data_IF_389433699311
#
_entry.id   IF_389433699311
#
_cell.length_a   1.000
_cell.length_b   1.000
_cell.length_c   1.000
_cell.angle_alpha   90.00
_cell.angle_beta   90.00
_cell.angle_gamma   90.00
#
_symmetry.space_group_name_H-M   'P 1'
#
loop_
_entity.id
_entity.type
_entity.pdbx_description
1 polymer ?
#
# COMPACT_ATOMS: atom_id res chain seq x y z
N UNK A 1 16.71 -9.90 -6.48
CA UNK A 1 15.74 -8.77 -6.19
C UNK A 1 15.16 -9.03 -4.96
N UNK A 2 15.05 -8.02 -4.19
CA UNK A 2 14.75 -8.22 -2.85
C UNK A 2 12.81 -8.05 -3.31
N UNK A 3 12.58 -8.76 -2.14
CA UNK A 3 10.73 -8.59 -2.01
C UNK A 3 10.51 -7.36 -1.73
N UNK A 4 10.89 -6.70 -1.12
CA UNK A 4 10.49 -5.34 -1.06
C UNK A 4 10.24 -4.62 -2.54
N UNK A 5 11.39 -4.83 -3.65
CA UNK A 5 11.13 -4.92 -5.49
C UNK A 5 10.07 -5.17 -5.57
N UNK A 6 9.45 -6.27 -5.51
CA UNK A 6 8.21 -6.78 -6.36
C UNK A 6 6.94 -5.98 -5.63
N UNK A 7 6.98 -5.82 -4.57
CA UNK A 7 5.80 -4.64 -3.97
C UNK A 7 5.79 -3.30 -4.20
N UNK A 8 6.96 -2.39 -5.18
CA UNK A 8 7.45 -1.40 -5.06
C UNK A 8 7.16 -1.09 -6.79
N UNK A 9 7.91 -2.90 -7.42
CA UNK A 9 7.35 -2.61 -8.63
C UNK A 9 5.98 -2.94 -9.39
N UNK A 10 4.91 -3.91 -8.47
CA UNK A 10 3.64 -4.11 -7.85
C UNK A 10 2.93 -2.49 -8.17
N UNK A 11 3.26 -2.03 -6.80
CA UNK A 11 2.88 -0.34 -6.97
C UNK A 11 2.70 1.02 -7.80
N UNK A 12 4.06 0.80 -8.47
CA UNK A 12 4.50 1.56 -9.89
C UNK A 12 3.70 0.92 -10.82
N UNK A 13 3.15 -0.33 -11.03
CA UNK A 13 2.19 -0.52 -11.85
C UNK A 13 0.54 -0.70 -11.93
N UNK A 14 0.44 -0.58 -10.63
CA UNK A 14 -0.68 0.13 -10.02
C UNK A 14 -0.86 1.31 -10.55
N UNK A 15 0.06 2.37 -9.67
CA UNK A 15 -0.50 3.65 -10.25
C UNK A 15 -0.58 4.13 -11.95
N UNK A 16 0.49 3.67 -12.70
CA UNK A 16 0.01 3.97 -14.09
C UNK A 16 -1.40 3.24 -14.44
N UNK A 17 -1.59 2.08 -13.75
CA UNK A 17 -3.05 1.48 -14.52
C UNK A 17 -4.22 2.92 -13.78
N UNK A 18 -3.94 3.28 -12.80
CA UNK A 18 -4.82 3.83 -12.24
C UNK A 18 -4.88 5.24 -12.74
N UNK A 19 -3.36 6.07 -13.53
CA UNK A 19 -3.52 6.90 -14.61
C UNK A 19 -3.75 6.54 -15.74
N UNK A 20 -4.16 5.64 -16.74
CA UNK A 20 -4.41 5.27 -17.62
C UNK A 20 -6.16 5.37 -17.49
N UNK A 21 -6.62 5.23 -16.49
CA UNK A 21 -7.86 4.89 -16.72
C UNK A 21 -8.70 6.42 -16.16
N UNK A 22 -8.12 7.25 -15.31
CA UNK A 22 -8.19 8.68 -14.70
C UNK A 22 -8.38 9.40 -16.12
N UNK A 23 -7.02 9.01 -17.02
CA UNK A 23 -7.43 9.69 -18.10
C UNK A 23 -8.29 8.96 -19.01
N UNK A 24 -8.93 7.75 -19.31
CA UNK A 24 -9.77 7.49 -19.83
C UNK A 24 -11.01 8.27 -19.53
N UNK A 25 -11.70 8.11 -18.59
CA UNK A 25 -12.37 8.63 -17.67
C UNK A 25 -12.33 10.76 -18.03
N UNK A 26 -11.63 11.05 -17.46
CA UNK A 26 -11.31 12.59 -18.05
C UNK A 26 -11.44 13.10 -19.19
N UNK A 27 -11.04 12.18 -20.17
CA UNK A 27 -11.89 12.36 -21.58
C UNK A 27 -13.38 12.11 -21.89
N UNK A 28 -13.56 10.82 -21.73
CA UNK A 28 -14.85 10.36 -21.63
C UNK A 28 -15.55 11.74 -20.57
N UNK A 29 -15.48 11.73 -19.66
CA UNK A 29 -16.46 12.46 -18.98
C UNK A 29 -16.38 14.01 -19.28
N UNK A 30 -15.52 14.74 -19.74
CA UNK A 30 -15.40 16.23 -20.35
C UNK A 30 -16.25 16.42 -21.01
N UNK A 31 -16.04 15.37 -22.17
CA UNK A 31 -16.99 15.30 -23.75
C UNK A 31 -18.65 15.56 -22.94
N UNK A 32 -18.86 14.51 -21.92
CA UNK A 32 -20.82 14.47 -21.28
C UNK A 32 -20.79 15.59 -21.18
N UNK A 33 -19.77 16.69 -20.15
CA UNK A 33 -20.59 17.51 -19.20
C UNK A 33 -19.70 18.70 -20.28
N UNK A 34 -19.27 18.79 -21.16
CA UNK A 34 -20.04 20.16 -22.25
C UNK A 34 -21.51 19.99 -23.13
N UNK A 35 -21.88 18.89 -23.22
CA UNK A 35 -23.44 18.40 -23.44
C UNK A 35 -24.35 19.08 -22.75
N UNK A 36 -23.99 18.47 -21.21
CA UNK A 36 -24.81 18.88 -20.62
C UNK A 36 -24.76 20.15 -19.67
N UNK A 37 -23.82 20.60 -19.87
CA UNK A 37 -23.85 22.32 -19.47
C UNK A 37 -25.15 23.47 -20.59
N UNK A 38 -24.85 22.65 -21.81
CA UNK A 38 -25.79 23.11 -22.79
C UNK A 38 -27.22 22.79 -22.58
N UNK A 39 -28.21 21.86 -21.58
CA UNK A 39 -28.89 21.43 -21.21
C UNK A 39 -29.50 21.85 -20.08
N UNK A 40 -28.74 22.07 -19.02
CA UNK A 40 -29.35 22.30 -17.69
C UNK A 40 -28.52 23.26 -16.90
N UNK A 41 -29.01 24.29 -16.12
CA UNK A 41 -28.04 25.14 -15.66
C UNK A 41 -27.71 24.70 -14.02
N UNK A 42 -27.50 23.36 -13.86
CA UNK A 42 -27.22 23.30 -12.50
C UNK A 42 -25.89 22.97 -12.65
N UNK A 43 -25.73 23.98 -11.66
CA UNK A 43 -24.05 23.90 -10.90
C UNK A 43 -23.27 22.41 -10.41
N UNK A 44 -23.43 21.43 -10.87
CA UNK A 44 -23.20 20.19 -9.83
C UNK A 44 -21.69 20.27 -10.85
N UNK A 45 -20.68 20.15 -9.78
CA UNK A 45 -19.25 20.94 -10.02
C UNK A 45 -18.77 19.49 -10.49
N UNK A 46 -18.60 19.17 -11.96
CA UNK A 46 -17.73 18.10 -12.93
C UNK A 46 -16.32 17.55 -12.24
N UNK A 47 -16.38 16.53 -11.10
CA UNK A 47 -15.40 16.30 -10.55
C UNK A 47 -14.17 15.89 -11.82
N UNK A 48 -14.44 15.54 -13.28
CA UNK A 48 -13.85 15.27 -14.41
C UNK A 48 -13.41 16.90 -15.00
N UNK A 49 -13.70 18.05 -14.80
CA UNK A 49 -13.15 18.51 -15.74
C UNK A 49 -11.63 18.64 -15.60
N UNK A 50 -11.18 18.66 -14.43
CA UNK A 50 -9.92 19.00 -14.11
C UNK A 50 -8.94 17.66 -14.39
N UNK A 51 -7.70 17.52 -14.83
CA UNK A 51 -7.12 16.13 -14.78
C UNK A 51 -6.51 16.24 -13.50
N UNK A 52 -6.52 17.00 -13.02
CA UNK A 52 -5.93 16.93 -11.15
C UNK A 52 -6.86 16.13 -10.42
N UNK A 53 -8.32 16.55 -10.36
CA UNK A 53 -9.37 16.43 -9.81
C UNK A 53 -10.42 14.76 -10.32
N UNK A 54 -9.77 14.51 -11.30
CA UNK A 54 -10.14 13.04 -12.12
C UNK A 54 -9.59 12.09 -11.61
N UNK A 55 -8.11 12.47 -11.64
CA UNK A 55 -7.15 11.29 -10.88
C UNK A 55 -7.09 11.09 -9.72
N UNK A 56 -7.74 11.72 -8.81
CA UNK A 56 -8.18 11.79 -7.24
C UNK A 56 -9.17 10.84 -7.73
N UNK A 57 -10.35 11.14 -7.93
CA UNK A 57 -11.69 10.43 -7.80
C UNK A 57 -11.63 9.31 -8.47
N UNK A 58 -10.36 9.10 -9.30
CA UNK A 58 -10.42 7.88 -9.76
C UNK A 58 -9.63 7.03 -9.21
N UNK A 59 -8.71 7.70 -8.09
CA UNK A 59 -7.82 6.45 -7.43
C UNK A 59 -9.01 6.49 -5.78
N UNK A 60 -9.95 7.11 -5.69
CA UNK A 60 -10.76 6.81 -4.52
C UNK A 60 -11.96 5.94 -4.85
N UNK A 61 -12.47 5.59 -6.46
CA UNK A 61 -13.38 4.64 -6.78
C UNK A 61 -12.51 3.30 -6.88
N UNK A 62 -11.17 2.92 -7.17
CA UNK A 62 -10.50 2.04 -7.26
C UNK A 62 -10.20 1.21 -6.21
N UNK A 63 -10.28 2.43 -4.79
CA UNK A 63 -9.64 1.71 -4.07
C UNK A 63 -10.82 1.72 -2.47
N UNK A 64 -11.71 1.85 -3.18
CA UNK A 64 -13.15 2.22 -2.33
C UNK A 64 -14.07 1.31 -3.22
N UNK A 65 -14.07 0.95 -4.18
CA UNK A 65 -15.04 0.57 -5.22
C UNK A 65 -16.70 0.90 -5.18
N UNK A 66 -16.31 2.44 -4.55
CA UNK A 66 -17.45 3.30 -4.82
C UNK A 66 -17.78 4.01 -6.19
N UNK A 67 -18.98 3.86 -6.49
CA UNK A 67 -18.57 5.35 -7.86
C UNK A 67 -19.87 6.27 -7.66
N UNK A 68 -20.20 6.62 -6.25
CA UNK A 68 -20.61 7.93 -6.68
C UNK A 68 -20.02 9.56 -7.26
N UNK A 69 -18.80 9.05 -7.47
CA UNK A 69 -17.76 10.19 -8.13
C UNK A 69 -18.55 10.41 -10.01
N UNK A 70 -19.17 9.22 -10.28
CA UNK A 70 -19.49 8.56 -11.82
C UNK A 70 -20.55 8.66 -11.61
N UNK A 71 -21.54 8.44 -10.54
CA UNK A 71 -22.85 7.74 -10.84
C UNK A 71 -23.73 9.23 -11.03
N UNK A 72 -23.59 10.19 -10.99
CA UNK A 72 -24.11 11.49 -11.48
C UNK A 72 -23.88 11.53 -13.32
N UNK A 73 -23.07 11.27 -13.58
CA UNK A 73 -22.68 11.61 -15.07
C UNK A 73 -22.64 10.00 -15.86
N UNK A 74 -23.22 9.09 -15.76
CA UNK A 74 -23.55 8.18 -16.01
C UNK A 74 -25.08 8.13 -16.77
N UNK A 75 -25.34 8.49 -18.04
CA UNK A 75 -26.72 8.54 -18.69
C UNK A 75 -26.37 6.65 -19.15
N UNK A 76 -28.20 6.46 -19.07
CA UNK A 76 -28.65 5.21 -20.02
C UNK A 76 -27.39 4.99 -21.47
N UNK A 77 -27.14 6.14 -21.84
CA UNK A 77 -26.29 6.47 -23.17
C UNK A 77 -25.29 6.03 -23.41
N UNK A 78 -24.87 6.23 -22.59
CA UNK A 78 -22.81 6.14 -22.39
C UNK A 78 -22.61 4.42 -22.35
N UNK A 79 -22.76 3.98 -23.33
CA UNK A 79 -22.50 2.20 -23.17
C UNK A 79 -20.59 2.48 -23.28
N UNK A 80 -20.13 2.95 -23.72
CA UNK A 80 -19.02 2.86 -24.05
C UNK A 80 -18.08 3.32 -22.47
N UNK A 81 -19.08 4.41 -21.71
CA UNK A 81 -18.62 4.49 -19.82
C UNK A 81 -18.90 3.47 -18.92
N UNK A 82 -20.18 2.63 -19.23
CA UNK A 82 -20.38 1.29 -18.76
C UNK A 82 -19.46 0.62 -18.70
N UNK A 83 -19.63 0.32 -20.00
CA UNK A 83 -18.36 -0.86 -20.31
C UNK A 83 -16.66 -0.44 -20.19
N UNK A 84 -16.08 0.53 -19.86
CA UNK A 84 -15.37 0.88 -18.98
C UNK A 84 -14.99 0.54 -18.03
N UNK A 85 -16.31 0.85 -17.07
CA UNK A 85 -16.37 0.96 -15.64
C UNK A 85 -16.41 -0.55 -15.24
N UNK A 86 -17.18 -1.34 -15.87
CA UNK A 86 -17.17 -3.09 -15.40
C UNK A 86 -15.72 -3.77 -15.91
N UNK A 87 -15.38 -3.35 -16.97
CA UNK A 87 -14.23 -3.78 -17.49
C UNK A 87 -12.51 -3.81 -16.16
N UNK A 88 -13.06 -2.34 -15.65
CA UNK A 88 -12.05 -2.07 -14.92
C UNK A 88 -12.21 -2.30 -13.79
N UNK A 89 -13.58 -2.68 -13.05
CA UNK A 89 -13.88 -3.00 -11.74
C UNK A 89 -13.49 -4.47 -11.83
N UNK A 90 -13.75 -5.57 -12.88
CA UNK A 90 -13.36 -7.04 -13.03
C UNK A 90 -11.89 -6.93 -12.90
N UNK A 91 -11.17 -5.98 -13.32
CA UNK A 91 -9.56 -6.05 -13.41
C UNK A 91 -9.03 -5.49 -12.50
N UNK A 92 -9.40 -4.94 -11.29
CA UNK A 92 -9.03 -4.58 -10.45
C UNK A 92 -9.02 -5.56 -9.24
N UNK A 93 -10.66 -6.08 -8.99
CA UNK A 93 -11.08 -6.79 -7.67
C UNK A 93 -10.50 -8.08 -8.16
N UNK A 94 -9.99 -8.73 -9.62
CA UNK A 94 -10.04 -9.89 -9.46
C UNK A 94 -8.23 -10.11 -9.73
N UNK A 95 -8.02 -9.30 -10.46
CA UNK A 95 -6.25 -9.50 -11.07
C UNK A 95 -5.58 -8.62 -10.07
N UNK A 96 -6.03 -7.48 -10.19
CA UNK A 96 -4.84 -6.64 -8.95
C UNK A 96 -4.89 -6.95 -7.60
N UNK A 97 -5.93 -6.89 -6.74
CA UNK A 97 -6.06 -7.45 -5.23
C UNK A 97 -5.40 -8.43 -5.01
N UNK A 98 -6.04 -9.64 -6.16
CA UNK A 98 -5.78 -10.97 -5.95
C UNK A 98 -4.34 -11.42 -5.31
N UNK A 99 -3.83 -10.84 -6.59
CA UNK A 99 -2.15 -10.52 -6.88
C UNK A 99 -1.22 -9.43 -5.99
N UNK A 100 -2.31 -8.36 -5.66
CA UNK A 100 -1.25 -7.99 -4.58
C UNK A 100 -1.31 -8.91 -3.46
N UNK A 101 -2.49 -9.46 -3.11
CA UNK A 101 -2.58 -10.41 -1.59
C UNK A 101 -1.31 -11.63 -1.60
N UNK A 102 -1.22 -11.92 -2.39
CA UNK A 102 -0.64 -13.44 -3.16
C UNK A 102 0.63 -12.66 -2.78
N UNK A 103 1.19 -11.67 -3.31
CA UNK A 103 2.79 -10.69 -3.50
C UNK A 103 3.07 -10.62 -1.85
N UNK A 104 2.49 -9.84 -1.21
CA UNK A 104 2.15 -9.66 0.32
C UNK A 104 2.27 -11.10 1.24
N UNK A 105 1.37 -12.16 1.06
CA UNK A 105 1.64 -13.42 1.50
C UNK A 105 2.79 -13.98 1.50
N UNK A 106 3.02 -13.98 0.33
CA UNK A 106 4.75 -14.92 -0.08
C UNK A 106 5.97 -13.79 0.71
N UNK A 107 5.97 -12.42 0.71
CA UNK A 107 6.78 -11.56 1.48
C UNK A 107 6.95 -12.01 3.07
N UNK A 108 5.58 -11.95 3.83
CA UNK A 108 5.24 -12.19 4.98
C UNK A 108 5.86 -13.74 5.35
N UNK A 109 5.72 -15.07 4.44
CA UNK A 109 6.29 -16.48 4.56
C UNK A 109 7.75 -15.94 4.65
N UNK A 110 8.02 -15.36 3.86
CA UNK A 110 9.69 -15.38 3.74
C UNK A 110 10.03 -14.52 5.19
N UNK A 111 10.06 -13.71 5.58
CA UNK A 111 10.02 -12.95 7.11
C UNK A 111 9.67 -13.46 8.17
N UNK A 112 9.15 -14.46 8.32
CA UNK A 112 8.58 -15.19 9.18
C UNK A 112 9.28 -15.90 9.91
N UNK A 113 10.58 -15.71 10.23
CA UNK A 113 11.67 -16.44 10.58
C UNK A 113 11.84 -16.00 12.60
N UNK A 114 11.58 -16.67 12.80
CA UNK A 114 11.55 -16.82 14.36
C UNK A 114 12.97 -16.04 14.93
N UNK A 115 14.02 -16.11 14.13
CA UNK A 115 15.09 -15.97 14.48
C UNK A 115 15.30 -14.45 14.09
N UNK A 116 15.03 -13.52 13.77
CA UNK A 116 14.89 -12.23 13.07
C UNK A 116 14.22 -11.63 14.36
N UNK A 117 12.91 -11.94 15.07
CA UNK A 117 12.23 -11.62 15.91
C UNK A 117 13.16 -11.71 16.99
N UNK A 118 13.95 -12.45 17.48
CA UNK A 118 14.66 -12.56 18.28
C UNK A 118 15.88 -11.99 18.60
N UNK A 119 16.28 -11.42 17.00
CA UNK A 119 16.97 -10.32 16.88
C UNK A 119 16.66 -9.22 17.71
N UNK A 120 15.96 -8.92 16.73
CA UNK A 120 15.15 -7.57 16.63
C UNK A 120 14.94 -7.55 18.54
N UNK A 121 13.91 -8.10 19.12
CA UNK A 121 13.53 -8.23 20.52
C UNK A 121 14.96 -7.85 21.34
N UNK A 122 16.02 -8.54 21.33
CA UNK A 122 17.41 -8.35 21.68
C UNK A 122 17.63 -7.21 21.81
N UNK A 123 18.18 -6.37 20.19
CA UNK A 123 18.59 -4.63 19.94
C UNK A 123 17.37 -3.93 20.98
N UNK A 124 16.48 -4.09 20.87
CA UNK A 124 15.33 -3.19 21.57
C UNK A 124 15.88 -3.30 23.15
N UNK A 125 16.17 -5.07 24.04
CA UNK A 125 16.18 -5.16 25.20
C UNK A 125 18.35 -4.42 25.60
N UNK A 126 18.69 -4.73 24.44
CA UNK A 126 20.05 -3.98 24.77
C UNK A 126 19.68 -2.11 24.82
N UNK A 127 19.01 -1.42 24.22
CA UNK A 127 18.85 -0.42 23.71
C UNK A 127 18.63 0.14 24.85
N UNK A 128 17.46 -0.29 25.86
CA UNK A 128 16.73 -0.08 27.43
C UNK A 128 17.89 0.07 28.12
N UNK A 129 18.79 -1.20 28.37
CA UNK A 129 19.35 -1.57 29.11
C UNK A 129 20.46 -0.92 29.44
N UNK A 130 21.07 0.03 27.95
CA UNK A 130 22.43 1.21 27.88
C UNK A 130 21.69 2.13 28.14
N UNK A 131 21.21 2.48 27.75
CA UNK A 131 19.99 4.24 27.98
C UNK A 131 18.92 4.75 28.83
N UNK A 132 18.46 3.43 28.92
CA UNK A 132 17.37 3.99 30.05
C UNK A 132 17.03 3.26 31.66
N UNK A 133 17.83 2.46 31.46
CA UNK A 133 18.20 1.20 32.79
C UNK A 133 19.47 1.56 33.55
N UNK A 134 19.47 2.41 34.93
CA UNK A 134 20.28 2.81 35.69
C UNK A 134 21.24 0.81 36.25
N UNK A 135 22.17 1.31 36.52
CA UNK A 135 23.26 0.25 37.28
C UNK A 135 23.01 -0.71 38.22
N UNK A 136 22.14 -0.02 39.23
CA UNK A 136 21.30 -0.67 40.10
C UNK A 136 20.22 -2.01 39.71
N UNK A 137 19.76 -1.40 38.95
CA UNK A 137 18.01 -2.13 38.18
C UNK A 137 18.83 -2.96 37.13
N UNK A 138 19.67 -3.04 36.47
CA UNK A 138 20.33 -3.70 35.76
C UNK A 138 20.20 -5.01 36.18
N UNK A 139 20.66 -4.93 37.76
CA UNK A 139 21.46 -6.40 38.26
C UNK A 139 20.50 -6.23 39.28
N UNK A 140 18.79 -6.20 38.95
CA UNK A 140 17.66 -6.76 39.38
C UNK A 140 17.04 -8.16 39.15
N UNK A 141 17.66 -9.37 40.04
CA UNK A 141 17.20 -10.67 39.47
C UNK A 141 15.79 -10.76 39.20
N UNK A 142 14.83 -10.29 39.67
CA UNK A 142 13.94 -10.32 39.15
C UNK A 142 13.21 -9.72 38.18
N UNK A 143 13.74 -8.79 37.57
CA UNK A 143 13.65 -7.88 36.11
C UNK A 143 14.61 -8.80 35.24
N UNK A 144 15.82 -8.92 35.18
CA UNK A 144 17.00 -9.62 34.73
C UNK A 144 17.45 -10.66 35.70
N UNK A 145 17.13 -12.00 34.68
CA UNK A 145 17.99 -13.16 35.27
C UNK A 145 19.15 -12.87 34.67
N UNK A 146 19.86 -13.45 36.02
CA UNK A 146 21.09 -13.62 35.99
C UNK A 146 22.00 -14.62 34.74
N UNK A 147 21.05 -15.41 34.07
CA UNK A 147 21.53 -16.21 32.88
C UNK A 147 20.85 -15.39 31.32
N UNK A 148 21.01 -14.26 31.05
CA UNK A 148 21.24 -14.47 29.61
C UNK A 148 22.25 -15.21 28.77
N UNK A 149 21.45 -16.34 28.80
CA UNK A 149 21.93 -17.30 27.22
C UNK A 149 21.71 -16.11 26.63
N UNK A 150 22.90 -15.30 25.87
CA UNK A 150 23.47 -15.07 24.90
C UNK A 150 23.55 -15.84 24.07
N UNK A 151 22.39 -16.58 23.65
CA UNK A 151 23.43 -18.22 22.89
C UNK A 151 22.85 -17.74 21.36
N UNK A 152 24.00 -17.72 20.38
CA UNK A 152 24.11 -17.38 19.63
C UNK A 152 24.61 -16.40 18.79
N UNK A 153 25.65 -15.14 19.01
CA UNK A 153 26.11 -14.45 18.20
C UNK A 153 27.52 -14.03 18.79
N UNK A 154 28.55 -15.18 18.78
CA UNK A 154 29.92 -14.83 19.55
C UNK A 154 31.21 -15.67 19.46
N UNK A 155 31.05 -16.65 17.72
CA UNK A 155 32.09 -17.27 17.77
C UNK A 155 31.87 -17.24 15.92
N UNK A 156 30.90 -16.74 15.06
CA UNK A 156 32.24 -16.64 14.10
C UNK A 156 31.82 -15.45 13.68
N UNK A 157 31.38 -13.97 14.89
CA UNK A 157 32.02 -12.99 14.38
C UNK A 157 32.92 -12.33 15.46
N UNK A 158 33.52 -12.50 16.51
CA UNK A 158 34.58 -12.47 16.63
C UNK A 158 36.11 -12.87 16.06
N UNK A 159 35.55 -13.73 15.22
CA UNK A 159 36.71 -14.29 14.59
C UNK A 159 37.08 -13.82 13.06
N UNK A 160 36.79 -13.27 12.80
CA UNK A 160 36.51 -12.23 11.96
C UNK A 160 37.28 -10.64 12.42
N UNK A 161 37.40 -10.51 13.80
CA UNK A 161 37.95 -9.37 14.81
C UNK A 161 39.20 -9.51 15.14
N UNK A 162 39.73 -10.37 15.16
CA UNK A 162 41.16 -11.22 15.50
C UNK A 162 41.93 -10.86 14.77
N UNK A 163 41.94 -11.27 13.53
CA UNK A 163 42.70 -11.13 12.59
C UNK A 163 43.10 -10.34 11.30
#
# INVERSE_FOLDING_TARGET
MNTIDKVLSFLIIFGFIILTFAHALYLLLQSTSEISQTSNNDSNANMFNNFGSATLAAFFMIITGDLTPVSLWISNNDTILMLLIILFSFFILIYLMNLFIGILSNLINDTNSHASYLALKREILREIELFYLLPHQRRKNNWFPNIFFYQLLNLMTIKNFIN
#
